data_IF_648227632366
#
_entry.id   IF_648227632366
#
_cell.length_a   1.000
_cell.length_b   1.000
_cell.length_c   1.000
_cell.angle_alpha   90.00
_cell.angle_beta   90.00
_cell.angle_gamma   90.00
#
_symmetry.space_group_name_H-M   'P 1'
#
loop_
_entity.id
_entity.type
_entity.pdbx_description
1 polymer ?
#
# COMPACT_ATOMS: atom_id res chain seq x y z
N UNK A 1 -6.72 19.86 -22.57
CA UNK A 1 -7.21 18.99 -21.73
C UNK A 1 -5.94 17.96 -21.12
N UNK A 2 -4.69 17.69 -20.49
CA UNK A 2 -4.08 16.38 -20.44
C UNK A 2 -4.11 16.12 -18.79
N UNK A 3 -4.95 15.29 -18.79
CA UNK A 3 -5.08 13.82 -17.97
C UNK A 3 -3.91 13.39 -18.07
N UNK A 4 -2.82 14.17 -16.98
CA UNK A 4 -1.47 13.60 -15.92
C UNK A 4 -1.87 11.88 -15.07
N UNK A 5 -2.04 11.56 -16.20
CA UNK A 5 -1.40 9.82 -15.99
C UNK A 5 -1.76 9.68 -14.07
N UNK A 6 -2.58 9.27 -13.94
CA UNK A 6 -2.89 8.26 -12.36
C UNK A 6 -2.17 6.74 -12.57
N UNK A 7 -1.02 7.11 -12.06
CA UNK A 7 -0.01 5.95 -11.82
C UNK A 7 -1.27 4.77 -11.19
N UNK A 8 -1.07 3.80 -12.37
CA UNK A 8 -1.88 2.60 -11.58
C UNK A 8 -1.01 2.18 -11.01
N UNK A 9 -0.54 2.84 -9.57
CA UNK A 9 -0.01 1.77 -8.96
C UNK A 9 -0.04 0.55 -8.35
N UNK A 10 0.20 -0.77 -8.26
CA UNK A 10 -0.17 -1.75 -7.98
C UNK A 10 0.06 -1.67 -6.52
N UNK A 11 -0.98 -2.74 -5.99
CA UNK A 11 -1.23 -2.48 -4.20
C UNK A 11 0.11 -2.79 -3.33
N UNK A 12 0.80 -3.48 -4.23
CA UNK A 12 1.84 -3.31 -3.71
C UNK A 12 2.75 -2.32 -2.61
N UNK A 13 2.41 -1.54 -4.26
CA UNK A 13 3.17 -0.19 -4.54
C UNK A 13 2.71 0.91 -3.62
N UNK A 14 1.52 0.79 -3.83
CA UNK A 14 0.60 1.85 -2.84
C UNK A 14 1.51 1.35 -0.81
N UNK A 15 1.37 -0.04 -0.42
CA UNK A 15 1.69 -0.42 0.19
C UNK A 15 3.24 -0.21 0.90
N UNK A 16 3.84 -0.12 -0.09
CA UNK A 16 5.17 0.42 0.11
C UNK A 16 5.68 1.81 0.20
N UNK A 17 4.72 2.64 -0.18
CA UNK A 17 4.94 4.50 0.09
C UNK A 17 4.18 4.60 1.35
N UNK A 18 3.09 3.71 1.55
CA UNK A 18 2.53 4.42 3.01
C UNK A 18 3.50 3.71 4.24
N UNK A 19 4.02 2.51 4.50
CA UNK A 19 5.29 2.13 4.80
C UNK A 19 6.20 3.36 4.74
N UNK A 20 6.77 3.56 3.80
CA UNK A 20 8.01 4.51 3.88
C UNK A 20 7.60 6.45 4.09
N UNK A 21 6.38 6.81 3.95
CA UNK A 21 5.64 7.80 4.51
C UNK A 21 5.61 7.61 6.00
N UNK A 22 5.60 6.30 6.88
CA UNK A 22 5.11 6.46 7.91
C UNK A 22 6.25 6.50 8.87
N UNK A 23 7.04 5.45 8.57
CA UNK A 23 8.65 5.24 9.27
C UNK A 23 9.08 6.44 8.72
N UNK A 24 9.21 7.15 7.58
CA UNK A 24 10.32 7.95 6.56
C UNK A 24 11.57 7.41 6.74
N UNK A 25 11.43 5.82 6.15
CA UNK A 25 12.24 4.70 6.16
C UNK A 25 12.42 4.11 4.43
N UNK A 26 13.74 4.58 4.07
CA UNK A 26 14.17 4.20 2.54
C UNK A 26 13.83 2.80 2.51
N UNK A 27 13.60 1.42 3.09
CA UNK A 27 13.55 0.43 2.87
C UNK A 27 12.19 0.24 3.54
N UNK A 28 10.98 -0.26 2.79
CA UNK A 28 9.89 -0.59 2.99
C UNK A 28 9.73 -2.06 3.67
N UNK A 29 10.71 -2.84 2.71
CA UNK A 29 10.47 -4.64 2.53
C UNK A 29 10.38 -5.02 3.63
N UNK A 30 11.45 -4.36 4.86
CA UNK A 30 11.74 -5.08 6.08
C UNK A 30 10.56 -4.73 7.06
N UNK A 31 9.24 -4.08 6.25
CA UNK A 31 8.43 -3.97 7.46
C UNK A 31 6.91 -4.74 6.92
N UNK A 32 7.44 -5.33 6.09
CA UNK A 32 6.05 -6.38 5.44
C UNK A 32 6.92 -7.77 5.28
N UNK A 33 6.14 -9.02 5.30
CA UNK A 33 6.35 -10.05 5.63
C UNK A 33 5.09 -10.90 4.65
N UNK A 34 5.19 -11.20 3.17
CA UNK A 34 4.51 -12.31 2.51
C UNK A 34 5.00 -13.55 3.23
N UNK A 35 3.72 -14.55 3.99
CA UNK A 35 3.61 -15.85 4.03
C UNK A 35 2.97 -16.25 2.65
N UNK A 36 3.84 -16.99 1.86
CA UNK A 36 3.13 -17.69 0.80
C UNK A 36 2.91 -19.17 1.32
N UNK A 37 1.31 -19.72 1.20
CA UNK A 37 0.88 -21.10 1.33
C UNK A 37 -0.02 -21.66 -0.08
N UNK A 38 0.50 -22.93 -0.27
CA UNK A 38 -0.53 -23.70 -1.08
C UNK A 38 -1.57 -24.29 -0.53
N UNK A 39 -2.65 -23.81 -1.37
CA UNK A 39 -3.49 -24.48 -0.98
C UNK A 39 -4.44 -25.68 -1.84
N UNK A 40 -3.87 -25.90 -2.85
CA UNK A 40 -4.56 -26.19 -3.55
C UNK A 40 -3.61 -26.96 -5.22
N UNK A 41 -3.80 -27.53 -5.97
CA UNK A 41 -3.55 -27.18 -7.16
C UNK A 41 -2.88 -26.37 -7.73
N UNK A 42 -4.04 -25.73 -8.16
CA UNK A 42 -3.77 -24.15 -8.92
C UNK A 42 -4.22 -22.77 -7.95
N UNK A 43 -4.21 -22.91 -6.72
CA UNK A 43 -4.73 -21.62 -5.63
C UNK A 43 -3.59 -22.09 -4.47
N UNK A 44 -3.49 -20.63 -4.23
CA UNK A 44 -1.96 -20.19 -3.80
C UNK A 44 -2.66 -19.20 -2.56
N UNK A 45 -2.29 -19.32 -0.95
CA UNK A 45 -2.60 -17.81 -0.11
C UNK A 45 -1.48 -17.51 0.34
N UNK A 46 -1.79 -15.78 0.44
CA UNK A 46 -1.17 -15.32 0.84
C UNK A 46 -1.32 -14.48 2.11
N UNK A 47 -0.53 -14.63 3.43
CA UNK A 47 -0.64 -13.19 4.29
C UNK A 47 0.27 -12.63 3.84
N UNK A 48 -0.06 -11.57 4.12
CA UNK A 48 0.52 -10.38 4.47
C UNK A 48 0.65 -9.62 6.02
N UNK A 49 1.79 -9.78 6.66
CA UNK A 49 1.89 -9.26 7.81
C UNK A 49 3.12 -7.83 8.15
N UNK A 50 2.44 -6.67 8.60
CA UNK A 50 3.06 -6.06 8.99
C UNK A 50 3.12 -5.49 10.04
N UNK A 51 4.56 -5.31 10.40
CA UNK A 51 5.14 -5.11 11.85
C UNK A 51 4.38 -4.19 12.48
N UNK A 52 3.51 -4.66 13.61
CA UNK A 52 2.95 -3.65 14.04
C UNK A 52 3.05 -2.33 15.11
N UNK A 53 4.38 -2.15 14.99
CA UNK A 53 4.70 -0.81 16.01
C UNK A 53 4.56 0.17 14.91
N UNK A 54 3.84 0.06 13.86
CA UNK A 54 3.41 0.96 13.34
C UNK A 54 2.21 1.60 13.14
N UNK A 55 1.12 1.20 13.59
CA UNK A 55 0.24 1.12 13.58
C UNK A 55 -0.65 0.91 15.10
N UNK A 56 -1.38 2.11 15.63
CA UNK A 56 -1.73 2.54 17.04
C UNK A 56 -2.21 1.53 17.78
N UNK A 57 -2.14 0.48 17.45
CA UNK A 57 -3.11 -0.85 18.32
C UNK A 57 -3.92 -1.74 17.15
N UNK A 58 -2.91 -2.17 16.26
CA UNK A 58 -3.41 -4.00 15.89
C UNK A 58 -2.76 -4.28 14.93
N UNK A 59 -2.35 -6.25 14.85
CA UNK A 59 -2.02 -6.73 14.41
C UNK A 59 -1.90 -6.24 12.40
N UNK A 60 -1.29 -5.72 11.69
CA UNK A 60 -1.28 -5.20 10.76
C UNK A 60 -0.94 -6.55 9.75
N UNK A 61 -2.07 -7.36 9.77
CA UNK A 61 -2.51 -8.45 8.92
C UNK A 61 -3.90 -8.46 7.98
N UNK A 62 -3.30 -9.08 6.39
CA UNK A 62 -4.39 -9.15 5.58
C UNK A 62 -4.01 -10.63 4.93
N UNK A 63 -5.20 -11.39 4.28
CA UNK A 63 -4.70 -12.51 3.33
C UNK A 63 -5.11 -12.01 1.70
N UNK A 64 -4.43 -12.81 0.97
CA UNK A 64 -5.11 -12.80 -0.28
C UNK A 64 -5.05 -13.97 -0.84
N UNK A 65 -6.07 -14.94 -1.38
CA UNK A 65 -5.91 -15.53 -2.43
C UNK A 65 -5.56 -15.23 -3.96
N UNK A 66 -4.72 -16.34 -4.99
CA UNK A 66 -4.78 -16.21 -6.06
C UNK A 66 -4.74 -17.22 -6.86
N UNK A 67 -4.25 -17.73 -7.82
CA UNK A 67 -4.12 -19.06 -9.60
C UNK A 67 -2.70 -18.34 -9.13
N UNK A 68 -1.82 -17.80 -8.67
CA UNK A 68 -0.44 -17.73 -8.79
C UNK A 68 0.15 -17.10 -7.48
N UNK A 69 1.59 -17.05 -7.49
CA UNK A 69 2.38 -16.57 -6.06
C UNK A 69 1.71 -15.22 -6.35
N UNK A 70 1.97 -14.20 -7.35
CA UNK A 70 2.03 -12.91 -7.75
C UNK A 70 0.53 -12.47 -7.39
N UNK A 71 -0.33 -13.46 -7.83
CA UNK A 71 -2.20 -12.70 -7.82
C UNK A 71 -2.09 -12.72 -6.32
N UNK A 72 -1.97 -13.76 -5.53
CA UNK A 72 -2.16 -14.14 -4.14
C UNK A 72 -1.60 -12.86 -3.17
N UNK A 73 0.05 -12.35 -3.55
CA UNK A 73 0.39 -10.93 -3.17
C UNK A 73 -0.24 -9.82 -3.26
N UNK A 74 -0.77 -9.62 -4.71
CA UNK A 74 -1.29 -8.80 -4.97
C UNK A 74 -2.87 -8.36 -4.17
N UNK A 75 -3.94 -9.94 -4.21
CA UNK A 75 -4.85 -9.73 -3.07
C UNK A 75 -4.64 -9.28 -1.90
N UNK A 76 -3.25 -9.90 -1.20
CA UNK A 76 -3.41 -9.62 0.11
C UNK A 76 -2.60 -8.53 0.56
N UNK A 77 -2.25 -7.64 -0.29
CA UNK A 77 -1.39 -6.19 -0.46
C UNK A 77 -2.74 -5.25 -0.67
N UNK A 78 -3.85 -5.84 -1.69
CA UNK A 78 -5.15 -5.25 -1.58
C UNK A 78 -6.05 -4.74 -0.93
N UNK A 79 -6.18 -6.36 -0.50
CA UNK A 79 -7.40 -6.18 0.97
C UNK A 79 -6.32 -5.26 2.27
N UNK A 80 -5.11 -4.99 2.49
CA UNK A 80 -4.66 -4.66 3.19
C UNK A 80 -5.05 -3.18 3.12
N UNK A 81 -4.50 -2.44 1.95
CA UNK A 81 -4.77 -0.83 1.98
C UNK A 81 -6.85 -0.78 1.64
N UNK A 82 -7.39 -1.60 1.84
CA UNK A 82 -8.50 -1.66 1.47
C UNK A 82 -9.29 -1.58 2.96
N UNK A 83 -8.51 -1.84 4.12
CA UNK A 83 -9.09 -1.74 5.69
C UNK A 83 -8.91 -0.21 5.78
N UNK A 84 -10.09 0.07 6.37
CA UNK A 84 -10.98 1.31 6.56
C UNK A 84 -10.15 1.78 7.52
N UNK A 85 -9.08 1.51 8.23
CA UNK A 85 -8.34 2.71 8.80
C UNK A 85 -7.03 3.09 7.89
N UNK A 86 -6.14 1.62 7.03
CA UNK A 86 -5.57 2.36 5.86
C UNK A 86 -5.96 3.37 5.11
N UNK A 87 -7.26 2.83 4.45
CA UNK A 87 -7.81 3.49 3.60
C UNK A 87 -8.58 5.53 3.92
N UNK A 88 -8.74 5.58 4.90
CA UNK A 88 -8.83 6.87 5.68
C UNK A 88 -6.84 7.70 5.49
N UNK A 89 -5.99 7.09 6.47
CA UNK A 89 -5.15 7.63 6.09
C UNK A 89 -4.38 7.13 4.27
N UNK A 90 -4.15 6.59 3.85
CA UNK A 90 -4.34 6.53 2.10
C UNK A 90 -4.90 8.19 1.46
N UNK A 91 -6.30 8.20 1.80
CA UNK A 91 -6.67 9.55 1.70
C UNK A 91 -6.15 11.22 1.81
N UNK A 92 -6.01 10.96 3.25
CA UNK A 92 -5.10 12.01 3.71
C UNK A 92 -3.90 12.24 3.46
N UNK A 93 -2.94 11.35 3.15
CA UNK A 93 -1.88 11.52 2.04
C UNK A 93 -1.70 12.03 0.77
N UNK A 94 -3.02 11.54 0.07
CA UNK A 94 -3.44 11.80 -1.34
C UNK A 94 -3.77 13.65 -1.23
N UNK A 95 -4.23 13.93 -0.38
CA UNK A 95 -5.26 15.17 0.07
C UNK A 95 -3.75 16.14 0.50
N UNK A 96 -3.25 15.69 1.27
CA UNK A 96 -1.88 16.67 2.07
C UNK A 96 -1.25 16.82 0.28
N UNK A 97 -0.97 15.60 -0.66
CA UNK A 97 0.55 15.72 -1.68
C UNK A 97 -0.21 16.81 -2.54
N UNK A 98 -1.90 16.63 -2.98
CA UNK A 98 -1.95 17.71 -3.98
C UNK A 98 -2.17 19.22 -3.64
N UNK A 99 -2.41 19.20 -2.24
CA UNK A 99 -2.19 20.38 -1.31
C UNK A 99 -0.77 21.19 -1.52
N UNK A 100 0.68 20.52 -1.71
CA UNK A 100 1.37 20.18 -1.65
C UNK A 100 2.08 20.95 -3.62
N UNK A 101 1.03 20.09 -3.97
CA UNK A 101 1.59 20.34 -5.52
C UNK A 101 0.68 22.07 -6.14
N UNK A 102 -0.70 22.23 -5.32
CA UNK A 102 -1.14 22.99 -5.81
C UNK A 102 0.02 24.90 -5.47
N UNK A 103 0.60 24.53 -4.31
CA UNK A 103 1.11 25.23 -3.56
C UNK A 103 2.67 25.72 -4.34
N UNK A 104 2.98 24.65 -4.79
CA UNK A 104 4.59 24.61 -5.20
C UNK A 104 3.74 25.49 -7.14
N UNK A 105 2.58 25.21 -7.35
CA UNK A 105 2.36 25.50 -8.83
C UNK A 105 2.64 27.39 -8.58
N UNK A 106 1.67 27.35 -7.61
CA UNK A 106 1.32 29.56 -7.37
C UNK A 106 2.83 29.78 -6.86
N UNK A 107 4.13 29.09 -6.21
CA UNK A 107 5.20 29.83 -5.88
C UNK A 107 5.97 30.11 -7.00
N UNK A 108 6.39 29.81 -8.41
CA UNK A 108 6.50 29.09 -9.68
C UNK A 108 5.73 30.05 -10.89
N UNK A 109 4.67 30.98 -10.65
CA UNK A 109 4.42 31.56 -11.40
C UNK A 109 4.28 32.92 -11.20
N UNK A 110 5.51 33.62 -10.83
CA UNK A 110 6.26 35.02 -11.40
C UNK A 110 7.45 35.03 -12.30
#
# INVERSE_FOLDING_TARGET
MTQKRRHDDTPKEILDRLIQRKQGCPDPKHFRKFLMERVSKTTFRCTLELNSSLWDGGLAKSVGIGSSHKEAEQAAAQAYISQPHVAALLRELEEIALEQKATKKARHGL
#
